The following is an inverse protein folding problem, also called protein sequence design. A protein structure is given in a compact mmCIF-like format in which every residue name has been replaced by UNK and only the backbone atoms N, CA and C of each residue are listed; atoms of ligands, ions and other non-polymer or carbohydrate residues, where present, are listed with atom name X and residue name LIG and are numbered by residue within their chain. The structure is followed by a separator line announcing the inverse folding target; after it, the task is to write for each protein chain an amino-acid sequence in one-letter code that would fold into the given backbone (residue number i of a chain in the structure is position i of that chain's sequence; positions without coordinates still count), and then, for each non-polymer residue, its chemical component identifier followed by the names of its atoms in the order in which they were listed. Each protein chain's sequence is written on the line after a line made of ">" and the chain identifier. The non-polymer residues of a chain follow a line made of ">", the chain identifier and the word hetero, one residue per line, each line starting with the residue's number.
data_IF_477579867526
#
_entry.id   IF_477579867526
#
_cell.length_a   1.000
_cell.length_b   1.000
_cell.length_c   1.000
_cell.angle_alpha   90.00
_cell.angle_beta   90.00
_cell.angle_gamma   90.00
#
_symmetry.space_group_name_H-M   'P 1'
#
loop_
_entity.id
_entity.type
_entity.pdbx_description
1 polymer ?
#
# COMPACT_ATOMS: atom_id res chain seq x y z
N UNK A 1 9.51 -6.32 8.29
CA UNK A 1 10.07 -5.66 7.04
C UNK A 1 10.60 -4.44 8.13
N UNK A 2 12.10 -3.88 8.09
CA UNK A 2 12.22 -2.31 9.06
C UNK A 2 11.75 -1.11 8.70
N UNK A 3 12.00 -0.09 9.44
CA UNK A 3 11.49 1.15 9.19
C UNK A 3 12.07 1.19 7.92
N UNK A 4 13.83 1.26 7.57
CA UNK A 4 14.27 1.64 6.57
C UNK A 4 13.60 1.11 5.45
N UNK A 5 13.69 -0.35 5.23
CA UNK A 5 12.71 -1.29 4.30
C UNK A 5 11.83 -0.90 3.81
N UNK A 6 10.59 -0.31 4.46
CA UNK A 6 9.02 0.51 4.39
C UNK A 6 9.49 1.49 3.61
N UNK A 7 10.29 2.66 3.72
CA UNK A 7 10.59 3.55 3.06
C UNK A 7 10.89 3.41 1.49
N UNK A 8 11.85 2.46 2.08
CA UNK A 8 12.16 2.73 0.35
C UNK A 8 11.52 1.72 -0.80
N UNK A 9 10.58 0.22 0.33
CA UNK A 9 9.21 0.01 -0.21
C UNK A 9 8.44 1.13 -0.99
N UNK A 10 8.09 2.04 0.26
CA UNK A 10 7.31 3.45 -0.48
C UNK A 10 7.34 4.01 -1.75
N UNK A 11 8.61 4.46 -1.60
CA UNK A 11 9.30 5.27 -2.56
C UNK A 11 9.55 4.62 -3.89
N UNK A 12 9.82 3.00 -3.72
CA UNK A 12 10.17 2.27 -5.23
C UNK A 12 8.59 2.13 -5.90
N UNK A 13 7.45 1.67 -4.83
CA UNK A 13 6.06 1.74 -5.09
C UNK A 13 6.10 2.71 -6.06
N UNK A 14 6.25 3.99 -5.63
CA UNK A 14 5.43 5.15 -5.91
C UNK A 14 3.98 5.57 -4.90
N UNK A 15 4.12 5.07 -4.42
CA UNK A 15 2.52 5.27 -3.34
C UNK A 15 2.90 6.11 -2.57
N UNK A 16 1.92 6.87 -2.43
CA UNK A 16 1.67 8.51 -1.91
C UNK A 16 0.74 8.34 -0.52
N UNK A 17 0.85 9.17 0.47
CA UNK A 17 0.41 9.25 1.34
C UNK A 17 -1.23 8.90 1.49
N UNK A 18 -2.00 9.09 0.57
CA UNK A 18 -3.05 8.99 0.60
C UNK A 18 -3.63 7.41 -0.58
N UNK A 19 -2.25 7.13 -1.23
CA UNK A 19 -2.89 5.70 -1.94
C UNK A 19 -2.44 4.27 -0.23
N UNK A 20 -1.48 4.76 0.71
CA UNK A 20 -1.07 4.06 2.09
C UNK A 20 -2.81 4.00 2.46
N UNK A 21 -2.72 4.87 3.17
CA UNK A 21 -4.35 5.69 3.13
C UNK A 21 -5.56 4.39 2.75
N UNK A 22 -5.34 4.40 1.30
CA UNK A 22 -6.63 3.97 0.91
C UNK A 22 -6.33 2.25 0.57
N UNK A 23 -5.17 1.56 0.88
CA UNK A 23 -5.02 0.61 0.66
C UNK A 23 -4.75 -0.23 1.44
N UNK A 24 -3.96 0.29 3.04
CA UNK A 24 -3.49 -0.49 3.99
C UNK A 24 -4.60 0.54 5.06
N UNK A 25 -5.57 1.11 5.15
CA UNK A 25 -5.92 1.79 6.06
C UNK A 25 -5.55 2.56 7.58
N UNK A 26 -3.93 2.77 6.64
CA UNK A 26 -3.10 3.60 7.39
C UNK A 26 -3.19 5.09 7.57
N UNK A 27 -3.16 5.84 8.43
CA UNK A 27 -3.65 7.51 8.61
C UNK A 27 -1.91 7.73 8.59
N UNK A 28 -1.88 9.14 7.91
CA UNK A 28 -0.90 9.79 8.23
C UNK A 28 0.01 9.88 9.45
N UNK A 29 -0.49 9.48 10.22
CA UNK A 29 0.79 9.66 11.83
C UNK A 29 1.17 8.48 11.75
N UNK A 30 -0.05 7.47 11.39
CA UNK A 30 0.66 5.97 11.88
C UNK A 30 1.50 5.71 10.65
N UNK A 31 1.58 6.06 9.39
CA UNK A 31 2.53 5.87 8.35
C UNK A 31 3.92 6.55 8.84
N UNK A 32 3.79 7.98 9.14
CA UNK A 32 5.02 8.49 9.57
C UNK A 32 5.92 7.75 10.98
N UNK A 33 4.85 7.23 11.95
CA UNK A 33 5.45 6.15 12.76
C UNK A 33 6.28 5.06 12.42
N UNK A 34 5.44 4.30 11.12
CA UNK A 34 6.46 2.93 11.05
C UNK A 34 7.71 3.48 10.04
N UNK A 35 7.31 4.72 9.12
CA UNK A 35 8.53 5.36 8.54
C UNK A 35 9.70 5.63 9.55
N UNK A 36 9.44 6.21 10.39
CA UNK A 36 10.51 6.26 12.05
C UNK A 36 10.84 5.34 12.70
N UNK A 37 10.28 4.17 12.52
CA UNK A 37 10.72 3.35 13.23
C UNK A 37 9.97 3.05 15.03
N UNK A 38 9.19 3.93 14.76
CA UNK A 38 8.54 3.90 16.29
C UNK A 38 7.60 3.06 16.50
N UNK A 39 6.60 2.77 15.16
CA UNK A 39 5.85 1.60 15.35
C UNK A 39 6.53 0.50 14.00
N UNK A 40 6.34 -0.90 14.89
CA UNK A 40 7.24 -1.77 13.59
C UNK A 40 5.68 -2.19 12.32
N UNK A 41 6.13 -1.96 11.63
CA UNK A 41 5.52 -2.45 10.64
C UNK A 41 4.68 -3.78 10.34
N UNK A 42 2.88 -3.50 10.64
CA UNK A 42 1.94 -4.99 10.43
C UNK A 42 2.30 -6.12 9.35
N UNK A 43 2.80 -7.33 9.45
CA UNK A 43 2.81 -8.30 8.67
C UNK A 43 1.85 -8.28 7.34
N UNK A 44 0.57 -8.06 7.64
CA UNK A 44 -0.26 -7.66 6.05
C UNK A 44 0.32 -6.53 5.15
N UNK A 45 0.96 -5.84 5.79
CA UNK A 45 1.47 -4.50 5.07
C UNK A 45 2.83 -4.60 4.46
N UNK A 46 3.32 -5.26 5.35
CA UNK A 46 5.05 -5.29 4.85
C UNK A 46 4.56 -6.54 3.49
N UNK A 47 3.78 -7.40 3.81
CA UNK A 47 3.74 -8.59 2.45
C UNK A 47 3.25 -7.79 1.40
N UNK A 48 1.71 -7.02 1.66
CA UNK A 48 1.13 -6.15 0.34
C UNK A 48 2.68 -5.21 -0.77
N UNK A 49 3.11 -4.64 0.45
CA UNK A 49 4.91 -3.58 -0.16
C UNK A 49 5.48 -4.75 -1.13
N UNK A 50 5.89 -6.06 -0.57
CA UNK A 50 6.61 -6.92 -1.25
C UNK A 50 5.76 -7.62 -2.90
N UNK A 51 5.09 -8.13 -2.27
CA UNK A 51 4.05 -8.00 -3.24
C UNK A 51 3.92 -7.33 -4.54
N UNK A 52 3.42 -5.74 -4.18
CA UNK A 52 3.38 -5.07 -5.32
C UNK A 52 5.33 -4.86 -6.10
N UNK A 53 5.98 -5.06 -4.91
CA UNK A 53 7.78 -4.99 -5.88
C UNK A 53 8.14 -6.22 -6.57
N UNK A 54 7.76 -7.21 -5.92
CA UNK A 54 8.05 -8.65 -6.77
C UNK A 54 7.41 -8.39 -8.48
N UNK A 55 5.82 -7.82 -8.32
CA UNK A 55 5.05 -7.85 -9.75
C UNK A 55 5.14 -6.44 -10.13
N UNK A 56 6.28 -5.60 -9.91
CA UNK A 56 6.78 -4.37 -10.53
C UNK A 56 5.17 -3.11 -10.81
N UNK A 57 4.67 -3.80 -9.78
CA UNK A 57 2.91 -3.11 -9.57
C UNK A 57 3.28 -1.63 -9.40
N UNK A 58 3.21 -0.32 -10.35
CA UNK A 58 3.31 0.95 -9.63
C UNK A 58 1.38 1.07 -9.42
N UNK A 59 1.11 2.02 -8.67
CA UNK A 59 -0.41 2.03 -7.89
C UNK A 59 -0.95 2.92 -9.39
N UNK A 60 -0.52 3.48 -9.79
CA UNK A 60 -1.14 4.49 -11.15
C UNK A 60 -1.66 3.31 -11.87
N UNK A 61 -1.16 1.93 -12.38
CA UNK A 61 -1.23 0.99 -13.22
C UNK A 61 -2.10 0.02 -12.30
N UNK A 62 -1.93 -0.44 -11.30
CA UNK A 62 -3.09 -0.93 -10.03
C UNK A 62 -4.65 -0.13 -10.20
N UNK A 63 -4.41 1.03 -10.23
CA UNK A 63 -5.39 2.05 -10.13
C UNK A 63 -6.47 1.84 -11.52
N UNK A 64 -5.71 2.14 -12.38
CA UNK A 64 -5.89 1.92 -13.55
C UNK A 64 -6.69 0.96 -13.67
N UNK A 65 -6.07 -0.52 -13.60
CA UNK A 65 -6.52 -2.17 -13.73
C UNK A 65 -7.80 -2.43 -12.93
N UNK A 66 -7.86 -1.90 -11.47
CA UNK A 66 -8.96 -1.70 -10.87
C UNK A 66 -10.75 -0.87 -11.29
N UNK A 67 -9.97 0.20 -11.65
CA UNK A 67 -10.81 1.20 -12.34
C UNK A 67 -11.60 0.27 -13.64
N UNK A 68 -10.63 -0.37 -14.23
CA UNK A 68 -11.63 -0.75 -15.38
C UNK A 68 -11.73 -2.63 -15.45
N UNK A 69 -11.73 -3.23 -13.91
CA UNK A 69 -11.93 -4.16 -13.32
C UNK A 69 -12.85 -3.89 -12.14
N UNK A 70 -13.98 -2.98 -12.03
CA UNK A 70 -14.79 -2.67 -10.69
C UNK A 70 -15.11 -3.90 -10.12
N UNK A 71 -15.32 -4.06 -8.66
CA UNK A 71 -15.68 -5.17 -7.82
C UNK A 71 -16.67 -5.55 -8.44
N UNK A 72 -17.01 -6.95 -8.58
CA UNK A 72 -18.06 -7.56 -8.99
C UNK A 72 -19.15 -6.41 -7.74
N UNK A 73 -20.04 -6.11 -7.70
CA UNK A 73 -21.54 -5.72 -6.83
C UNK A 73 -22.51 -6.86 -7.35
N UNK A 74 -23.03 -7.79 -6.68
CA UNK A 74 -24.29 -8.51 -6.83
C UNK A 74 -24.92 -7.32 -6.78
N UNK A 75 -25.98 -7.24 -7.95
CA UNK A 75 -27.42 -6.53 -8.22
C UNK A 75 -28.06 -6.82 -7.01
N UNK A 76 -28.45 -6.05 -6.00
CA UNK A 76 -29.29 -6.14 -4.81
C UNK A 76 -30.48 -6.74 -5.18
N UNK A 77 -31.36 -8.15 -5.07
CA UNK A 77 -32.35 -8.36 -5.26
C UNK A 77 -33.83 -8.06 -4.77
#
# INVERSE_FOLDING_TARGET
>A
MRASEYKAAVAVTGLSTADIEKLFEIDQATHQALASGDLEVPPAVALGLLLMLVTNTNVKSARILVAANPPYRPKAA
#
